data_IF_493358636554
#
_entry.id   IF_493358636554
#
_cell.length_a   1.000
_cell.length_b   1.000
_cell.length_c   1.000
_cell.angle_alpha   90.00
_cell.angle_beta   90.00
_cell.angle_gamma   90.00
#
_symmetry.space_group_name_H-M   'P 1'
#
loop_
_entity.id
_entity.type
_entity.pdbx_description
1 polymer ?
#
# COMPACT_ATOMS: atom_id res chain seq x y z
N UNK A 1 7.60 -25.50 -20.18
CA UNK A 1 6.91 -24.40 -21.19
C UNK A 1 6.88 -23.58 -20.32
N UNK A 2 7.58 -21.71 -20.23
CA UNK A 2 7.07 -20.88 -19.61
C UNK A 2 5.92 -20.25 -20.44
N UNK A 3 4.86 -19.58 -19.48
CA UNK A 3 3.76 -18.56 -20.28
C UNK A 3 4.26 -17.36 -21.13
N UNK A 4 5.22 -16.78 -20.74
CA UNK A 4 5.94 -15.80 -21.36
C UNK A 4 7.52 -15.39 -21.25
N UNK A 5 7.89 -15.01 -22.74
CA UNK A 5 9.56 -14.30 -22.50
C UNK A 5 9.06 -13.05 -22.87
N UNK A 6 9.90 -12.16 -22.00
CA UNK A 6 10.07 -10.95 -22.63
C UNK A 6 11.34 -10.79 -23.05
N UNK A 7 11.37 -10.09 -23.82
CA UNK A 7 12.94 -9.79 -24.77
C UNK A 7 13.28 -8.57 -25.11
N UNK A 8 14.22 -8.16 -25.55
CA UNK A 8 15.07 -7.17 -26.63
C UNK A 8 14.99 -5.84 -25.54
N UNK A 9 14.57 -5.75 -24.39
CA UNK A 9 14.79 -4.35 -23.72
C UNK A 9 16.31 -4.40 -22.94
N UNK A 10 16.32 -2.96 -22.41
CA UNK A 10 17.06 -3.09 -21.25
C UNK A 10 16.71 -3.42 -19.97
N UNK A 11 16.69 -4.80 -18.93
CA UNK A 11 16.09 -4.59 -17.78
C UNK A 11 16.81 -4.08 -16.70
N UNK A 12 16.25 -3.01 -15.94
CA UNK A 12 16.42 -2.82 -14.78
C UNK A 12 17.13 -3.83 -13.33
N UNK A 13 18.24 -3.91 -12.91
CA UNK A 13 18.40 -4.13 -11.40
C UNK A 13 18.64 -3.81 -10.44
N UNK A 14 19.20 -4.11 -9.26
CA UNK A 14 20.05 -3.94 -8.65
C UNK A 14 21.49 -3.00 -8.78
N UNK A 15 21.69 -4.06 -9.89
CA UNK A 15 23.69 -3.89 -10.39
C UNK A 15 23.70 -3.19 -11.44
N UNK A 16 22.43 -2.14 -11.85
CA UNK A 16 22.06 -1.47 -13.28
C UNK A 16 21.49 -2.72 -14.29
N UNK A 17 21.21 -1.67 -15.25
CA UNK A 17 20.77 -1.81 -16.39
C UNK A 17 21.22 -2.89 -17.16
N UNK A 18 21.07 -4.12 -17.57
CA UNK A 18 21.44 -5.46 -18.11
C UNK A 18 20.68 -5.52 -19.77
N UNK A 19 21.29 -6.73 -20.78
CA UNK A 19 20.35 -7.05 -21.53
C UNK A 19 19.80 -8.63 -21.35
N UNK A 20 18.63 -8.60 -20.92
CA UNK A 20 18.46 -9.90 -20.48
C UNK A 20 16.85 -10.36 -21.21
N UNK A 21 16.81 -11.31 -21.09
CA UNK A 21 15.07 -12.08 -21.13
C UNK A 21 14.66 -12.58 -19.81
N UNK A 22 13.25 -12.31 -19.51
CA UNK A 22 12.71 -12.14 -18.51
C UNK A 22 11.79 -13.95 -18.92
N UNK A 23 11.86 -14.84 -18.31
CA UNK A 23 11.11 -15.83 -18.24
C UNK A 23 9.90 -15.78 -17.30
N UNK A 24 8.35 -15.78 -17.57
CA UNK A 24 7.57 -15.81 -16.70
C UNK A 24 6.09 -17.27 -16.98
N UNK A 25 6.64 -17.91 -15.42
CA UNK A 25 5.92 -18.83 -15.55
C UNK A 25 4.93 -18.94 -13.70
N UNK A 26 3.66 -19.23 -13.89
CA UNK A 26 2.64 -19.07 -13.33
C UNK A 26 2.46 -17.64 -12.23
N UNK A 27 2.17 -16.66 -12.84
CA UNK A 27 2.73 -15.02 -12.63
C UNK A 27 3.98 -14.58 -12.00
N UNK A 28 5.39 -15.30 -12.14
CA UNK A 28 6.47 -15.24 -11.76
C UNK A 28 7.43 -15.10 -12.77
N UNK A 29 8.46 -14.51 -11.93
CA UNK A 29 9.64 -14.26 -12.74
C UNK A 29 10.56 -15.83 -12.53
N UNK A 30 11.03 -16.48 -13.31
CA UNK A 30 11.11 -18.23 -13.30
C UNK A 30 12.40 -18.28 -14.12
N UNK A 31 12.85 -16.94 -15.00
CA UNK A 31 14.34 -17.41 -15.24
C UNK A 31 15.21 -15.74 -15.85
N UNK A 32 15.86 -15.71 -15.23
CA UNK A 32 16.53 -14.48 -15.77
C UNK A 32 17.93 -14.66 -17.20
N UNK A 33 17.64 -14.63 -18.62
CA UNK A 33 18.47 -15.53 -19.48
C UNK A 33 19.80 -14.12 -20.59
N UNK A 34 20.69 -14.47 -20.16
CA UNK A 34 21.20 -13.24 -21.42
C UNK A 34 20.37 -13.67 -22.83
N UNK A 35 20.29 -12.29 -23.15
CA UNK A 35 19.53 -12.08 -23.90
C UNK A 35 19.87 -12.44 -25.64
N UNK A 36 21.39 -12.54 -25.37
CA UNK A 36 22.19 -13.87 -26.34
C UNK A 36 22.14 -14.92 -27.00
N UNK A 37 21.58 -15.31 -25.31
CA UNK A 37 21.15 -17.09 -25.47
C UNK A 37 20.08 -17.29 -26.19
N UNK A 38 19.83 -18.66 -26.66
CA UNK A 38 18.76 -19.33 -26.96
C UNK A 38 17.58 -18.97 -26.44
N UNK A 39 16.39 -18.53 -26.43
CA UNK A 39 15.30 -18.10 -26.00
C UNK A 39 14.56 -19.59 -25.31
N UNK A 40 14.01 -19.57 -24.33
CA UNK A 40 13.50 -20.79 -23.86
C UNK A 40 12.02 -21.00 -24.43
N UNK A 41 11.48 -22.11 -24.65
CA UNK A 41 9.82 -21.83 -25.24
C UNK A 41 8.77 -21.43 -23.87
N UNK A 42 8.48 -20.62 -24.48
CA UNK A 42 7.17 -20.33 -24.56
C UNK A 42 5.76 -20.00 -25.13
N UNK A 43 4.74 -20.09 -24.41
CA UNK A 43 3.54 -19.87 -24.73
C UNK A 43 3.01 -18.28 -25.73
N UNK A 44 3.99 -17.20 -24.90
CA UNK A 44 3.85 -16.42 -25.56
C UNK A 44 5.45 -15.34 -25.79
N UNK A 45 5.41 -14.52 -26.19
CA UNK A 45 6.43 -13.72 -26.47
C UNK A 45 6.33 -12.27 -26.58
N UNK A 46 7.03 -11.43 -25.98
CA UNK A 46 6.85 -9.99 -25.91
C UNK A 46 7.94 -9.29 -26.36
N UNK A 47 8.30 -8.58 -27.08
CA UNK A 47 9.57 -7.72 -27.63
C UNK A 47 9.31 -6.19 -26.92
N UNK A 48 10.52 -6.06 -26.83
CA UNK A 48 10.57 -4.85 -25.41
C UNK A 48 12.00 -3.74 -26.74
N UNK A 49 11.89 -4.37 -27.74
CA UNK A 49 13.19 -3.19 -28.60
C UNK A 49 13.09 -2.51 -28.17
N UNK A 50 14.91 -1.71 -27.49
CA UNK A 50 14.96 -0.30 -27.48
C UNK A 50 14.15 0.59 -26.08
N UNK A 51 13.23 -0.46 -25.89
CA UNK A 51 12.36 0.28 -24.69
C UNK A 51 13.57 -0.48 -22.96
N UNK A 52 13.09 0.21 -21.89
CA UNK A 52 13.21 0.11 -20.73
C UNK A 52 12.67 -0.62 -19.81
N UNK A 53 12.95 -1.58 -19.25
CA UNK A 53 12.15 -2.68 -18.54
C UNK A 53 12.44 -2.58 -17.37
N UNK A 54 11.45 -2.51 -16.36
CA UNK A 54 11.03 -1.87 -14.78
C UNK A 54 10.43 -2.72 -14.53
N UNK A 55 10.64 -2.72 -13.23
CA UNK A 55 9.67 -3.64 -12.18
C UNK A 55 8.58 -2.62 -12.16
N UNK A 56 6.83 -3.17 -11.98
CA UNK A 56 5.95 -2.47 -11.84
C UNK A 56 5.93 -1.32 -10.91
N UNK A 57 5.61 -0.06 -10.68
CA UNK A 57 5.68 0.87 -9.73
C UNK A 57 4.44 0.11 -8.69
N UNK A 58 5.13 0.35 -7.56
CA UNK A 58 4.45 0.64 -5.76
C UNK A 58 3.89 1.85 -5.77
N UNK A 59 2.36 2.46 -5.52
CA UNK A 59 1.75 3.79 -4.82
C UNK A 59 1.74 3.27 -3.48
N UNK A 60 2.10 3.75 -2.58
CA UNK A 60 2.10 3.28 -1.00
C UNK A 60 1.06 4.60 -0.09
N UNK A 61 0.47 4.92 -1.18
CA UNK A 61 -0.21 5.94 -0.82
C UNK A 61 -1.63 6.35 -1.24
N UNK A 62 -2.52 5.48 -1.27
CA UNK A 62 -3.85 5.88 -2.01
C UNK A 62 -5.51 5.61 -0.89
N UNK A 63 -6.20 6.55 -1.47
CA UNK A 63 -7.66 6.68 -0.66
C UNK A 63 -8.76 6.08 -1.91
N UNK A 64 -9.00 5.07 -1.56
CA UNK A 64 -10.41 4.64 -2.48
C UNK A 64 -11.53 4.71 -1.35
N UNK A 65 -12.73 4.53 -1.90
CA UNK A 65 -13.79 5.21 -1.29
C UNK A 65 -13.66 5.92 -0.08
N UNK A 66 -12.93 6.88 0.16
CA UNK A 66 -12.74 7.68 1.35
C UNK A 66 -14.08 8.58 1.12
N UNK A 67 -14.75 9.16 2.23
CA UNK A 67 -15.29 10.09 2.79
C UNK A 67 -14.84 11.51 2.80
N UNK A 68 -15.22 12.16 1.74
CA UNK A 68 -14.86 13.27 1.86
C UNK A 68 -15.94 14.40 2.15
N UNK A 69 -16.00 14.94 3.55
CA UNK A 69 -17.28 15.50 3.96
C UNK A 69 -17.60 17.34 3.36
N UNK A 70 -19.03 17.16 3.15
CA UNK A 70 -18.53 18.81 2.43
C UNK A 70 -18.68 19.56 4.15
N UNK A 71 -17.84 20.66 3.65
CA UNK A 71 -17.14 21.65 4.58
C UNK A 71 -18.49 22.46 5.00
N UNK A 72 -19.40 22.49 4.13
CA UNK A 72 -20.64 23.49 4.02
C UNK A 72 -21.56 22.72 5.33
N UNK A 73 -21.80 21.42 4.93
CA UNK A 73 -22.89 20.67 5.82
C UNK A 73 -23.71 20.18 4.64
N UNK A 74 -23.26 19.77 3.60
CA UNK A 74 -23.92 19.25 2.42
C UNK A 74 -23.67 17.70 2.26
N UNK A 75 -24.25 16.88 1.40
CA UNK A 75 -23.69 16.08 0.95
C UNK A 75 -22.51 15.35 0.57
N UNK A 76 -22.15 14.74 1.58
CA UNK A 76 -20.73 13.82 1.34
C UNK A 76 -20.51 13.34 0.04
N UNK A 77 -19.15 13.39 -0.78
CA UNK A 77 -18.74 12.62 -1.83
C UNK A 77 -17.99 12.02 -1.45
N UNK A 78 -17.07 10.88 -2.14
CA UNK A 78 -16.00 9.85 -1.63
C UNK A 78 -15.47 10.09 -3.26
N UNK A 79 -13.52 9.61 -2.48
CA UNK A 79 -12.83 9.17 -3.75
C UNK A 79 -13.08 7.81 -4.53
N UNK A 80 -12.48 7.88 -5.86
CA UNK A 80 -12.92 6.41 -6.55
C UNK A 80 -12.84 5.34 -5.54
N UNK A 81 -13.39 4.76 -6.10
CA UNK A 81 -13.47 2.80 -6.04
C UNK A 81 -11.89 2.25 -6.12
N UNK A 82 -11.65 1.03 -5.81
CA UNK A 82 -10.64 0.00 -6.35
C UNK A 82 -10.30 -0.50 -7.54
N UNK A 83 -11.80 -0.21 -7.91
CA UNK A 83 -11.82 -0.60 -9.42
C UNK A 83 -11.42 0.14 -10.68
N UNK A 84 -11.64 1.58 -10.28
CA UNK A 84 -11.36 2.68 -10.98
C UNK A 84 -10.04 3.26 -10.61
N UNK A 85 -9.28 3.37 -9.44
CA UNK A 85 -7.83 3.34 -9.25
C UNK A 85 -6.92 2.62 -9.93
N UNK A 86 -7.18 1.34 -9.61
CA UNK A 86 -6.24 -0.10 -9.71
C UNK A 86 -6.09 -0.41 -11.21
N UNK A 87 -7.51 0.15 -11.98
CA UNK A 87 -7.14 0.38 -13.44
C UNK A 87 -6.45 1.42 -14.25
N UNK A 88 -6.59 2.74 -13.30
CA UNK A 88 -5.92 3.86 -13.74
C UNK A 88 -4.57 3.36 -13.34
N UNK A 89 -4.30 3.06 -12.22
CA UNK A 89 -2.46 2.88 -11.74
C UNK A 89 -1.77 1.78 -12.87
N UNK A 90 -2.69 0.81 -13.25
CA UNK A 90 -1.76 0.20 -14.32
C UNK A 90 -1.75 0.64 -15.66
N UNK A 91 -2.29 1.73 -16.25
CA UNK A 91 -2.26 2.34 -17.63
C UNK A 91 -1.04 3.55 -17.10
N UNK A 92 -0.28 3.53 -15.90
CA UNK A 92 0.21 4.39 -15.85
C UNK A 92 1.71 3.48 -14.85
N UNK A 93 1.52 2.23 -15.25
CA UNK A 93 2.55 1.18 -15.15
C UNK A 93 2.74 1.33 -13.37
N UNK A 94 1.95 1.35 -12.62
CA UNK A 94 1.58 1.08 -11.30
C UNK A 94 0.99 -0.14 -10.75
N UNK A 95 1.54 -1.47 -10.63
CA UNK A 95 1.18 -2.66 -10.40
C UNK A 95 0.64 -3.09 -9.07
N UNK A 96 0.88 -2.23 -7.87
CA UNK A 96 0.83 -2.20 -6.27
C UNK A 96 0.01 -1.01 -6.14
N UNK A 97 -0.97 -1.05 -5.26
CA UNK A 97 -1.00 0.55 -4.73
C UNK A 97 -1.43 -0.45 -2.68
N UNK A 98 -1.33 0.63 -2.09
CA UNK A 98 -1.32 0.49 -0.60
C UNK A 98 -2.23 1.21 -0.11
N UNK A 99 -3.63 0.87 0.09
CA UNK A 99 -4.65 1.84 0.89
C UNK A 99 -4.66 1.98 2.28
N UNK A 100 -5.70 2.32 2.96
CA UNK A 100 -5.75 2.97 4.82
C UNK A 100 -6.89 2.16 4.72
N UNK A 101 -6.28 1.62 5.83
CA UNK A 101 -7.82 0.77 6.66
C UNK A 101 -8.09 1.42 8.25
N UNK A 102 -8.73 2.24 8.36
CA UNK A 102 -9.25 3.30 9.20
C UNK A 102 -9.53 2.17 10.60
N UNK A 103 -8.90 1.95 11.56
CA UNK A 103 -9.39 1.46 12.45
C UNK A 103 -10.78 1.70 13.55
N UNK A 104 -11.77 1.32 13.83
CA UNK A 104 -12.73 2.01 14.71
C UNK A 104 -12.47 1.36 15.56
N UNK A 105 -13.50 2.76 16.79
CA UNK A 105 -13.35 1.64 18.00
C UNK A 105 -14.18 0.66 18.33
N UNK A 106 -13.41 -0.11 19.46
CA UNK A 106 -13.98 -1.36 19.54
C UNK A 106 -14.06 -2.32 18.69
N UNK A 107 -13.56 -1.88 17.48
CA UNK A 107 -13.33 -3.19 16.48
C UNK A 107 -11.60 -4.15 16.83
N UNK A 108 -11.49 -5.18 16.66
CA UNK A 108 -10.05 -5.71 16.31
C UNK A 108 -9.73 -5.52 15.09
N UNK A 109 -8.02 -5.90 14.80
CA UNK A 109 -7.19 -5.11 13.85
C UNK A 109 -8.04 -6.06 13.13
N UNK A 110 -8.07 -7.08 12.91
CA UNK A 110 -8.81 -8.06 11.85
C UNK A 110 -10.07 -7.78 11.26
N UNK A 111 -10.79 -6.89 12.33
CA UNK A 111 -12.33 -6.33 11.44
C UNK A 111 -12.30 -5.69 10.95
N UNK A 112 -10.72 -4.20 11.02
CA UNK A 112 -10.43 -3.02 10.45
C UNK A 112 -10.03 -4.15 8.97
N UNK A 113 -9.61 -4.73 8.96
CA UNK A 113 -8.99 -5.63 7.71
C UNK A 113 -9.59 -6.48 7.24
N UNK A 114 -10.63 -7.18 7.28
CA UNK A 114 -11.78 -7.75 6.82
C UNK A 114 -12.99 -6.76 6.01
N UNK A 115 -12.76 -5.74 6.76
CA UNK A 115 -13.87 -4.66 6.30
C UNK A 115 -13.72 -3.75 5.10
N UNK A 116 -11.95 -3.65 5.24
CA UNK A 116 -11.05 -2.93 4.45
C UNK A 116 -10.97 -3.59 2.94
N UNK A 117 -10.67 -5.15 2.84
CA UNK A 117 -10.48 -5.87 2.24
C UNK A 117 -11.44 -6.22 1.30
N UNK A 118 -13.13 -6.38 1.37
CA UNK A 118 -14.47 -6.37 1.23
C UNK A 118 -13.96 -5.42 -0.30
N UNK A 119 -13.62 -4.21 0.19
CA UNK A 119 -14.34 -3.27 -0.89
C UNK A 119 -12.93 -3.23 -2.34
N UNK A 120 -11.81 -4.55 -2.05
CA UNK A 120 -10.40 -4.18 -2.79
C UNK A 120 -11.03 -5.93 -3.76
N UNK A 121 -11.35 -6.53 -2.68
CA UNK A 121 -11.68 -8.12 -3.51
C UNK A 121 -12.67 -8.32 -4.49
N UNK A 122 -11.99 -8.75 -5.50
CA UNK A 122 -12.67 -9.09 -6.35
C UNK A 122 -12.80 -7.64 -7.32
N UNK A 123 -12.54 -6.35 -7.15
CA UNK A 123 -12.51 -5.57 -7.76
C UNK A 123 -11.67 -4.58 -8.69
N UNK A 124 -10.34 -5.32 -7.74
CA UNK A 124 -9.02 -4.80 -8.15
C UNK A 124 -8.09 -5.29 -9.58
N UNK A 125 -7.24 -4.42 -10.20
CA UNK A 125 -6.62 -4.91 -11.06
C UNK A 125 -5.16 -4.55 -10.65
N UNK A 126 -5.01 -4.88 -9.61
CA UNK A 126 -3.70 -4.49 -9.27
C UNK A 126 -3.30 -5.59 -7.89
N UNK A 127 -2.58 -5.81 -7.66
CA UNK A 127 -1.98 -5.91 -6.49
C UNK A 127 -1.95 -4.81 -5.39
N UNK A 128 -2.87 -5.32 -4.05
CA UNK A 128 -3.02 -4.59 -3.40
C UNK A 128 -2.54 -5.17 -1.97
N UNK A 129 -1.85 -3.64 -0.80
CA UNK A 129 -1.63 -3.99 0.97
C UNK A 129 -2.77 -2.63 1.28
N UNK A 130 -2.50 -2.76 2.93
CA UNK A 130 -2.87 -1.70 3.72
C UNK A 130 -2.14 -1.41 4.93
N UNK A 131 -2.46 -0.19 4.93
CA UNK A 131 -1.62 0.53 6.03
C UNK A 131 -3.03 0.52 7.09
N UNK A 132 -2.63 -0.02 8.17
CA UNK A 132 -3.23 0.03 9.26
C UNK A 132 -3.60 1.22 10.45
N UNK A 133 -4.52 1.90 10.12
CA UNK A 133 -4.67 3.85 10.85
C UNK A 133 -4.87 3.49 11.63
N UNK A 134 -4.28 3.98 13.12
CA UNK A 134 -4.77 3.68 14.63
C UNK A 134 -4.62 5.35 15.44
N UNK A 135 -5.55 5.64 15.70
CA UNK A 135 -6.04 6.42 16.26
C UNK A 135 -6.42 6.59 17.74
N UNK A 136 -6.15 7.41 18.68
CA UNK A 136 -6.23 7.82 19.91
C UNK A 136 -5.59 7.04 20.38
N UNK A 137 -5.68 6.91 21.63
CA UNK A 137 -5.15 6.01 22.43
C UNK A 137 -5.13 4.06 22.04
N UNK A 138 -3.74 3.92 22.34
CA UNK A 138 -4.07 2.42 21.24
C UNK A 138 -3.88 1.57 22.70
N UNK A 139 -4.72 0.98 22.69
CA UNK A 139 -4.67 0.09 23.99
C UNK A 139 -3.77 -1.09 23.90
N UNK A 140 -3.56 -2.00 25.07
CA UNK A 140 -2.79 -2.92 25.51
C UNK A 140 -3.32 -4.04 24.86
N UNK A 141 -4.36 -4.30 24.81
CA UNK A 141 -5.03 -5.33 23.83
C UNK A 141 -4.58 -5.12 22.31
N UNK A 142 -5.46 -4.22 21.83
CA UNK A 142 -4.50 -4.09 20.16
C UNK A 142 -3.36 -4.02 19.89
N UNK A 143 -2.45 -4.03 20.74
CA UNK A 143 -0.91 -3.56 20.47
C UNK A 143 -0.79 -5.10 20.54
N UNK A 144 -1.63 -6.16 21.13
CA UNK A 144 -0.89 -7.55 20.87
C UNK A 144 -1.52 -8.12 19.93
N UNK A 145 -2.65 -8.06 19.05
CA UNK A 145 -2.97 -8.32 17.93
C UNK A 145 -2.16 -7.94 16.91
N UNK A 146 -0.92 -6.73 17.08
CA UNK A 146 -0.16 -6.53 16.21
C UNK A 146 0.75 -7.66 15.70
N UNK A 147 1.35 -8.62 16.19
CA UNK A 147 2.69 -9.42 15.91
C UNK A 147 1.54 -10.37 14.78
N UNK A 148 0.25 -10.91 15.27
CA UNK A 148 -0.47 -12.03 14.59
C UNK A 148 -0.93 -11.02 12.88
N UNK A 149 -1.19 -9.59 12.86
CA UNK A 149 -1.67 -8.98 11.86
C UNK A 149 -0.38 -8.65 11.05
N UNK A 150 0.96 -8.88 11.69
CA UNK A 150 2.42 -8.71 11.09
C UNK A 150 2.17 -10.14 10.23
N UNK A 151 2.32 -11.29 10.63
CA UNK A 151 2.46 -12.00 10.47
C UNK A 151 1.44 -13.08 9.02
N UNK A 152 0.24 -12.48 9.02
CA UNK A 152 -0.60 -12.57 8.39
C UNK A 152 -0.35 -11.51 7.08
N UNK A 153 0.52 -10.70 7.09
CA UNK A 153 1.41 -9.91 5.58
C UNK A 153 0.57 -8.50 6.04
N UNK A 154 0.03 -7.70 6.73
CA UNK A 154 -0.63 -6.68 7.10
C UNK A 154 0.64 -6.05 7.66
N UNK A 155 1.63 -5.31 7.30
CA UNK A 155 3.36 -5.24 7.98
C UNK A 155 3.11 -3.51 8.57
N UNK A 156 2.37 -2.81 7.78
CA UNK A 156 2.59 -1.86 7.69
C UNK A 156 1.20 -0.74 8.75
N UNK A 157 1.52 0.09 9.85
CA UNK A 157 0.40 0.93 10.73
C UNK A 157 0.76 2.51 10.59
N UNK A 158 -0.41 3.13 10.37
CA UNK A 158 -0.35 4.88 9.87
C UNK A 158 -0.98 5.17 11.72
N UNK A 159 0.18 6.22 11.98
CA UNK A 159 -0.50 7.17 13.01
C UNK A 159 -0.46 8.82 12.56
N UNK A 160 -1.04 9.33 13.52
CA UNK A 160 -1.13 11.01 13.43
C UNK A 160 -0.36 11.85 14.83
N UNK A 161 0.51 12.77 14.62
CA UNK A 161 0.96 13.27 16.00
C UNK A 161 0.80 14.45 16.44
N UNK A 162 -0.55 15.10 15.33
CA UNK A 162 -1.94 16.03 15.23
C UNK A 162 -3.20 15.64 14.70
N UNK A 163 -3.90 16.20 15.33
CA UNK A 163 -5.28 16.34 14.55
C UNK A 163 -5.74 17.15 13.29
N UNK A 164 -5.09 16.54 12.23
CA UNK A 164 -5.67 16.99 10.95
C UNK A 164 -6.78 17.24 10.61
N UNK A 165 -8.00 16.99 11.21
CA UNK A 165 -9.40 16.87 10.60
C UNK A 165 -10.10 17.23 11.90
N UNK A 166 -10.76 18.54 11.56
CA UNK A 166 -11.39 19.32 12.91
C UNK A 166 -12.70 18.18 13.21
N UNK A 167 -13.14 18.05 14.52
CA UNK A 167 -14.31 17.39 14.64
C UNK A 167 -14.11 16.85 15.75
N UNK A 168 -15.19 15.50 16.69
CA UNK A 168 -15.38 15.32 17.44
C UNK A 168 -14.33 13.60 17.55
N UNK A 169 -14.12 13.60 16.57
CA UNK A 169 -13.69 12.03 16.46
C UNK A 169 -11.97 12.52 15.83
N UNK A 170 -10.97 12.71 17.36
CA UNK A 170 -9.63 12.87 16.97
C UNK A 170 -8.84 11.57 16.79
N UNK A 171 -8.18 11.91 15.62
CA UNK A 171 -7.23 10.93 15.13
C UNK A 171 -5.92 10.47 15.58
N UNK A 172 -5.46 12.28 16.26
CA UNK A 172 -3.69 11.97 16.74
C UNK A 172 -3.59 11.28 17.86
N UNK A 173 -2.34 10.20 17.86
CA UNK A 173 -1.92 9.55 18.95
C UNK A 173 -0.63 9.52 19.41
N UNK A 174 -1.10 9.86 20.90
CA UNK A 174 -0.18 10.23 21.98
C UNK A 174 1.43 9.49 22.09
N UNK A 175 2.01 10.45 22.57
CA UNK A 175 3.53 9.78 21.85
C UNK A 175 3.59 8.62 22.37
N UNK A 176 3.48 8.70 23.72
CA UNK A 176 3.29 6.97 24.75
C UNK A 176 2.84 6.08 23.76
N UNK A 177 1.72 6.19 23.14
CA UNK A 177 1.49 4.60 22.27
C UNK A 177 1.72 4.97 21.07
N UNK A 178 2.29 5.65 20.72
CA UNK A 178 3.65 5.55 19.47
C UNK A 178 4.54 5.09 19.67
N UNK A 179 4.85 5.02 20.53
CA UNK A 179 6.63 4.71 21.10
C UNK A 179 6.36 3.20 21.53
N UNK A 180 5.33 2.74 22.37
CA UNK A 180 4.57 1.67 22.30
C UNK A 180 4.18 0.25 21.60
N UNK A 181 3.99 0.98 20.11
CA UNK A 181 3.24 0.56 18.73
C UNK A 181 5.04 0.62 18.11
N UNK A 182 5.94 1.50 18.11
CA UNK A 182 7.35 1.33 17.57
C UNK A 182 7.88 0.15 18.05
N UNK A 183 7.81 0.04 19.54
CA UNK A 183 8.67 -1.45 20.17
C UNK A 183 7.85 -2.58 19.42
N UNK A 184 6.81 -2.73 19.61
CA UNK A 184 6.13 -4.06 18.93
C UNK A 184 6.10 -4.55 17.52
N UNK A 185 5.99 -3.46 16.81
CA UNK A 185 6.37 -3.60 15.15
C UNK A 185 8.10 -3.60 15.22
N UNK A 186 8.41 -3.04 15.32
CA UNK A 186 10.05 -3.84 15.51
C UNK A 186 10.48 -4.96 15.89
N UNK A 187 9.83 -5.21 16.67
CA UNK A 187 10.38 -6.68 17.20
C UNK A 187 9.45 -7.93 16.37
N UNK A 188 8.97 -7.39 15.28
CA UNK A 188 8.26 -8.39 14.79
C UNK A 188 7.99 -7.83 13.02
N UNK A 189 8.65 -7.09 12.60
CA UNK A 189 9.51 -6.62 11.21
C UNK A 189 8.20 -5.85 10.87
N UNK A 190 7.72 -5.12 11.15
CA UNK A 190 6.50 -4.05 10.63
C UNK A 190 7.19 -3.07 10.78
N UNK A 191 6.25 -2.03 10.17
CA UNK A 191 7.00 -0.74 9.82
C UNK A 191 5.50 0.34 10.43
N UNK A 192 6.17 1.73 10.93
CA UNK A 192 4.98 2.44 11.30
C UNK A 192 5.24 3.99 10.22
N UNK A 193 4.50 4.63 9.36
CA UNK A 193 4.06 5.70 8.57
C UNK A 193 3.85 6.83 9.90
N UNK A 194 4.38 7.73 10.27
CA UNK A 194 3.76 8.89 10.93
C UNK A 194 3.37 10.27 10.29
N UNK A 195 2.54 10.43 10.01
CA UNK A 195 2.08 12.00 9.75
C UNK A 195 2.56 13.18 10.98
N UNK A 196 3.73 13.31 10.92
CA UNK A 196 4.46 14.06 11.73
C UNK A 196 4.57 15.31 11.94
N UNK A 197 3.36 15.89 12.20
CA UNK A 197 2.85 17.34 12.17
C UNK A 197 3.14 18.17 13.94
N UNK A 198 3.36 19.34 13.95
CA UNK A 198 3.33 20.27 15.44
C UNK A 198 2.00 20.25 15.78
N UNK A 199 1.09 19.49 16.56
CA UNK A 199 -0.67 19.60 16.95
C UNK A 199 -0.99 21.14 17.22
N UNK A 200 0.27 21.76 18.41
CA UNK A 200 -0.21 23.07 18.82
C UNK A 200 -0.44 24.13 16.92
N UNK A 201 0.67 23.73 16.54
CA UNK A 201 1.03 24.81 15.20
C UNK A 201 -0.44 24.89 14.24
N UNK A 202 -0.72 22.86 13.93
CA UNK A 202 -2.23 22.80 12.97
C UNK A 202 -2.95 23.36 13.39
N UNK A 203 -3.58 23.54 15.01
CA UNK A 203 -4.26 23.70 15.27
C UNK A 203 -4.48 25.52 15.47
N UNK A 204 -3.60 26.08 15.80
CA UNK A 204 -2.96 27.52 15.17
C UNK A 204 -3.17 28.13 14.07
N UNK A 205 -3.10 27.43 12.96
CA UNK A 205 -2.90 27.75 11.74
C UNK A 205 -4.61 27.42 10.46
N UNK A 206 -5.28 26.13 11.75
CA UNK A 206 -6.84 25.86 11.01
C UNK A 206 -8.03 27.06 11.16
N UNK A 207 -7.40 27.90 11.86
CA UNK A 207 -8.51 28.65 12.08
C UNK A 207 -8.37 29.95 11.58
N UNK A 208 -7.40 29.61 10.48
CA UNK A 208 -7.28 31.23 9.28
C UNK A 208 -7.65 31.34 8.14
#
# INVERSE_FOLDING_TARGET
>A
MLDLVLTGGSVVTPAGPVDLAIGVKDGKIASLTDSAAPLPAAARTLKADGMVVVPGGIDPHVHCNMELADPSGGRSTYTAGPDIVSRAALHGGTTTLIDFAWHAPAETLRTTIERRVKDWQSTAYTDYSLHLVLRGEISEALLQEIPQVIADGFVSFKVFTSDVTPGDDPIKVPFGSIWELFKVTAANSGVVAVHAEDDDLVSCTGDS
#
